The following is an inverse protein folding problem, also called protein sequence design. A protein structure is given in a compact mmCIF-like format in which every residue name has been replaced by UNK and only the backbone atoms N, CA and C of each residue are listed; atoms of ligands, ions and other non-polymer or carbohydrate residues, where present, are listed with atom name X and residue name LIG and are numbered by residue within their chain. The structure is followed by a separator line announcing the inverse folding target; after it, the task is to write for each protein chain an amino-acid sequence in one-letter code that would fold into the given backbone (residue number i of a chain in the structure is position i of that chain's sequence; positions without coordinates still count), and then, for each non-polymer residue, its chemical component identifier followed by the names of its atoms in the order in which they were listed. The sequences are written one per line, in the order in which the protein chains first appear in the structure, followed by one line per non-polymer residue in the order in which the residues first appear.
data_IF_284712814110
#
_entry.id   IF_284712814110
#
_cell.length_a   1.000
_cell.length_b   1.000
_cell.length_c   1.000
_cell.angle_alpha   90.00
_cell.angle_beta   90.00
_cell.angle_gamma   90.00
#
_symmetry.space_group_name_H-M   'P 1'
#
loop_
_entity.id
_entity.type
_entity.pdbx_description
1 polymer ?
#
# COMPACT_ATOMS: atom_id res chain seq x y z
N UNK A 1 -14.83 14.78 -39.99
CA UNK A 1 -14.17 14.34 -38.47
C UNK A 1 -15.80 14.85 -37.82
N UNK A 2 -16.51 13.73 -37.37
CA UNK A 2 -17.92 14.24 -36.45
C UNK A 2 -17.37 14.38 -34.95
N UNK A 3 -17.67 15.79 -35.13
CA UNK A 3 -18.07 15.98 -33.20
C UNK A 3 -18.46 14.58 -32.28
N UNK A 4 -17.80 14.49 -31.54
CA UNK A 4 -18.10 13.64 -30.43
C UNK A 4 -19.68 14.82 -29.53
N UNK A 5 -21.02 14.43 -30.13
CA UNK A 5 -21.83 14.91 -29.39
C UNK A 5 -21.41 14.79 -27.84
N UNK A 6 -21.78 16.24 -27.05
CA UNK A 6 -21.68 16.02 -25.62
C UNK A 6 -23.17 15.55 -25.20
N UNK A 7 -23.39 14.01 -24.91
CA UNK A 7 -24.31 13.60 -24.46
C UNK A 7 -24.93 14.14 -23.11
N UNK A 8 -24.04 14.70 -21.93
CA UNK A 8 -24.80 15.29 -20.62
C UNK A 8 -25.68 16.06 -20.76
N UNK A 9 -25.61 17.33 -21.97
CA UNK A 9 -26.68 17.90 -22.37
C UNK A 9 -27.84 17.45 -23.11
N UNK A 10 -27.65 16.32 -23.72
CA UNK A 10 -29.21 15.87 -24.69
C UNK A 10 -29.86 14.78 -23.39
N UNK A 11 -28.89 14.83 -22.66
CA UNK A 11 -29.36 13.91 -21.28
C UNK A 11 -30.10 15.01 -20.32
N UNK A 12 -29.23 16.15 -19.91
CA UNK A 12 -29.96 17.27 -18.98
C UNK A 12 -31.44 17.64 -20.08
N UNK A 13 -31.22 17.89 -21.23
CA UNK A 13 -32.30 18.45 -21.81
C UNK A 13 -33.69 16.83 -21.39
N UNK A 14 -33.30 15.74 -21.82
CA UNK A 14 -34.21 15.27 -21.56
C UNK A 14 -34.71 14.56 -19.99
N UNK A 15 -34.08 14.99 -19.18
CA UNK A 15 -34.59 15.40 -17.59
C UNK A 15 -35.46 16.63 -17.41
N UNK A 16 -35.09 17.62 -18.29
CA UNK A 16 -35.86 19.12 -17.96
C UNK A 16 -37.22 18.59 -18.61
N UNK A 17 -37.48 17.75 -20.03
CA UNK A 17 -38.85 17.89 -20.36
C UNK A 17 -39.51 16.86 -19.58
N UNK A 18 -38.60 15.80 -19.14
CA UNK A 18 -39.49 14.79 -18.36
C UNK A 18 -40.03 15.52 -17.01
N UNK A 19 -39.22 16.39 -16.12
CA UNK A 19 -39.97 16.95 -15.02
C UNK A 19 -40.89 18.16 -15.63
N UNK A 20 -41.30 18.79 -16.44
CA UNK A 20 -42.00 19.85 -16.80
C UNK A 20 -43.47 18.64 -17.60
N UNK A 21 -43.03 17.31 -17.93
CA UNK A 21 -44.60 17.01 -17.95
C UNK A 21 -44.99 16.24 -17.20
N UNK A 22 -43.85 15.83 -15.98
CA UNK A 22 -44.47 15.48 -14.57
C UNK A 22 -44.98 16.78 -14.02
N UNK A 23 -45.25 17.44 -14.41
CA UNK A 23 -46.20 18.74 -13.67
C UNK A 23 -45.05 19.46 -12.66
N UNK A 24 -43.70 19.45 -12.66
CA UNK A 24 -42.60 19.78 -11.26
C UNK A 24 -42.67 21.21 -11.80
N UNK A 25 -42.82 22.13 -10.61
CA UNK A 25 -42.66 23.54 -10.37
C UNK A 25 -41.06 23.39 -10.55
N UNK A 26 -41.19 24.96 -11.12
CA UNK A 26 -39.96 25.69 -10.87
C UNK A 26 -38.77 24.91 -10.08
N UNK A 27 -38.97 25.73 -8.73
CA UNK A 27 -38.33 24.97 -7.64
C UNK A 27 -37.79 24.01 -7.60
N UNK A 28 -38.65 22.56 -8.28
CA UNK A 28 -38.09 21.12 -8.19
C UNK A 28 -37.08 21.08 -9.29
N UNK A 29 -37.77 21.89 -9.96
CA UNK A 29 -37.06 21.64 -11.71
C UNK A 29 -35.48 22.48 -11.33
N UNK A 30 -34.78 23.68 -10.64
CA UNK A 30 -34.21 23.79 -10.51
C UNK A 30 -33.14 23.01 -9.31
N UNK A 31 -33.98 22.44 -8.36
CA UNK A 31 -33.12 21.64 -7.51
C UNK A 31 -32.60 20.01 -8.42
N UNK A 32 -33.35 20.13 -9.29
CA UNK A 32 -32.66 18.89 -10.00
C UNK A 32 -31.72 19.11 -11.26
N UNK A 33 -32.00 20.27 -11.63
CA UNK A 33 -31.17 20.80 -11.94
C UNK A 33 -29.56 21.17 -11.53
N UNK A 34 -30.15 21.46 -10.62
CA UNK A 34 -28.63 22.14 -9.47
C UNK A 34 -27.98 20.97 -9.45
N UNK A 35 -28.37 19.85 -9.07
CA UNK A 35 -27.47 18.25 -8.63
C UNK A 35 -26.65 17.69 -9.73
N UNK A 36 -26.89 18.47 -10.85
CA UNK A 36 -25.67 18.35 -12.13
C UNK A 36 -24.61 19.26 -11.76
N UNK A 37 -24.80 20.57 -11.60
CA UNK A 37 -23.80 21.15 -11.63
C UNK A 37 -23.30 20.94 -10.14
N UNK A 38 -23.53 20.73 -9.02
CA UNK A 38 -23.16 20.66 -7.53
C UNK A 38 -23.26 19.55 -6.74
N UNK A 39 -22.20 18.58 -7.25
CA UNK A 39 -21.99 17.20 -6.55
C UNK A 39 -21.87 17.25 -5.02
N UNK A 40 -23.00 17.09 -4.59
CA UNK A 40 -23.38 16.83 -2.64
C UNK A 40 -22.21 16.60 -2.32
N UNK A 41 -21.57 16.83 -1.26
CA UNK A 41 -19.66 16.41 -0.55
C UNK A 41 -20.16 14.57 -0.13
N UNK A 42 -19.83 14.22 -0.85
CA UNK A 42 -19.89 12.48 -0.83
C UNK A 42 -19.40 11.79 0.90
N UNK A 43 -20.76 11.60 2.15
CA UNK A 43 -20.36 11.80 3.17
C UNK A 43 -19.77 10.16 3.36
N UNK A 44 -18.41 10.18 3.50
CA UNK A 44 -17.68 9.13 3.72
C UNK A 44 -17.89 8.31 5.12
N UNK A 45 -18.03 7.27 5.08
CA UNK A 45 -18.62 6.46 6.03
C UNK A 45 -17.68 6.17 7.25
N UNK A 46 -17.67 5.74 8.50
CA UNK A 46 -16.86 5.72 9.35
C UNK A 46 -15.73 5.03 8.87
N UNK A 47 -16.15 4.11 8.30
CA UNK A 47 -15.19 2.62 7.55
C UNK A 47 -14.32 3.50 6.66
N UNK A 48 -14.57 4.25 6.13
CA UNK A 48 -13.67 4.73 4.53
C UNK A 48 -13.18 6.07 4.93
N UNK A 49 -13.54 6.86 6.17
CA UNK A 49 -12.38 7.80 6.72
C UNK A 49 -11.06 6.91 8.02
N UNK A 50 -11.63 5.80 8.88
CA UNK A 50 -10.26 5.44 9.33
C UNK A 50 -9.19 4.55 8.03
N UNK A 51 -9.87 4.02 7.02
CA UNK A 51 -8.92 3.51 5.81
C UNK A 51 -8.19 4.84 5.50
N UNK A 52 -8.75 6.02 4.94
CA UNK A 52 -8.28 6.95 4.74
C UNK A 52 -6.69 7.41 5.79
N UNK A 53 -7.33 7.96 6.69
CA UNK A 53 -6.39 7.96 8.12
C UNK A 53 -5.08 6.54 8.23
N UNK A 54 -5.48 5.60 7.86
CA UNK A 54 -4.53 4.70 7.76
C UNK A 54 -3.26 4.61 5.99
N UNK A 55 -4.15 5.08 5.37
CA UNK A 55 -3.43 5.23 4.01
C UNK A 55 -2.20 6.37 4.12
N UNK A 56 -2.99 7.05 4.78
CA UNK A 56 -1.95 8.41 5.39
C UNK A 56 -1.07 8.32 5.93
N UNK A 57 -0.85 7.41 7.31
CA UNK A 57 0.12 6.94 8.17
C UNK A 57 0.80 6.50 7.08
N UNK A 58 0.52 4.98 6.83
CA UNK A 58 1.12 4.44 5.78
C UNK A 58 2.02 5.56 4.54
N UNK A 59 1.27 6.18 4.32
CA UNK A 59 2.16 7.61 2.94
C UNK A 59 3.27 8.03 4.41
N UNK A 60 2.80 8.93 5.37
CA UNK A 60 3.88 8.92 6.53
C UNK A 60 5.17 8.38 6.88
N UNK A 61 5.11 6.77 6.94
CA UNK A 61 6.07 5.88 7.37
C UNK A 61 7.14 5.96 6.45
N UNK A 62 6.56 5.73 4.83
CA UNK A 62 7.57 5.41 3.54
C UNK A 62 8.20 6.85 3.64
N UNK A 63 7.55 8.44 3.74
CA UNK A 63 8.37 9.27 3.84
C UNK A 63 9.11 9.81 4.73
N UNK A 64 8.89 9.55 6.06
CA UNK A 64 10.20 8.90 7.19
C UNK A 64 11.22 7.90 6.91
N UNK A 65 10.67 6.83 5.96
CA UNK A 65 11.94 5.67 5.99
C UNK A 65 13.02 6.82 4.50
N UNK A 66 12.37 7.24 3.66
CA UNK A 66 12.96 7.82 2.58
C UNK A 66 13.50 8.80 2.86
N UNK A 67 13.74 9.79 3.94
CA UNK A 67 13.79 10.88 4.70
C UNK A 67 15.22 10.26 5.12
N UNK A 68 14.83 9.27 6.23
CA UNK A 68 16.42 8.96 7.16
C UNK A 68 17.29 7.37 6.40
N UNK A 69 16.63 7.53 4.70
CA UNK A 69 17.17 6.64 4.66
C UNK A 69 19.11 6.51 4.21
N UNK A 70 19.27 7.38 4.48
CA UNK A 70 21.03 7.70 4.05
C UNK A 70 21.67 7.55 5.55
N UNK A 71 20.95 8.46 6.46
CA UNK A 71 21.32 8.12 8.08
C UNK A 71 21.15 6.93 8.01
N UNK A 72 20.03 6.06 7.97
CA UNK A 72 20.29 4.85 8.76
C UNK A 72 21.51 3.76 8.08
N UNK A 73 21.86 4.05 6.85
CA UNK A 73 22.95 3.13 6.46
C UNK A 73 23.80 3.51 6.71
N UNK A 74 24.36 4.84 6.47
CA UNK A 74 26.00 5.66 5.95
C UNK A 74 26.53 5.58 7.55
N UNK A 75 27.33 4.70 7.47
CA UNK A 75 28.02 4.61 9.29
C UNK A 75 28.75 5.75 9.80
N UNK A 76 29.21 6.74 8.67
CA UNK A 76 29.67 8.04 9.19
C UNK A 76 28.65 9.11 9.28
N UNK A 77 27.79 8.71 9.02
CA UNK A 77 26.35 10.10 9.10
C UNK A 77 25.67 10.07 10.40
N UNK A 78 25.23 8.79 11.22
CA UNK A 78 24.91 8.89 12.55
C UNK A 78 25.74 7.65 13.01
N UNK A 79 25.05 8.07 14.77
CA UNK A 79 26.15 6.93 15.19
C UNK A 79 24.63 6.02 15.41
N UNK A 80 25.52 5.19 16.26
CA UNK A 80 24.42 3.39 16.24
C UNK A 80 23.09 3.76 17.13
N UNK A 81 22.93 4.46 18.25
CA UNK A 81 22.11 5.23 18.75
C UNK A 81 21.02 5.93 18.17
N UNK A 82 21.20 6.79 16.91
CA UNK A 82 20.35 7.53 16.10
C UNK A 82 19.59 6.44 15.16
N UNK A 83 20.66 5.67 14.76
CA UNK A 83 19.73 4.42 13.85
C UNK A 83 18.70 3.94 14.91
N UNK A 84 18.93 3.33 16.21
CA UNK A 84 18.04 2.31 16.61
C UNK A 84 16.66 3.57 16.77
N UNK A 85 16.70 4.05 17.10
CA UNK A 85 15.94 5.50 17.06
C UNK A 85 15.37 5.19 15.96
N UNK A 86 15.55 5.11 15.19
CA UNK A 86 14.83 5.49 13.56
C UNK A 86 14.30 3.98 13.92
N UNK A 87 15.10 2.55 14.39
CA UNK A 87 14.64 1.57 13.97
C UNK A 87 13.27 1.09 15.28
N UNK A 88 13.12 2.01 16.14
CA UNK A 88 12.16 1.59 17.17
C UNK A 88 10.70 2.50 16.40
N UNK A 89 11.05 3.95 15.71
CA UNK A 89 10.24 4.94 15.41
C UNK A 89 9.13 3.91 13.83
N UNK A 90 10.19 3.12 13.21
CA UNK A 90 9.20 2.41 12.18
C UNK A 90 8.81 1.50 12.84
N UNK A 91 9.14 0.79 13.98
CA UNK A 91 8.48 -0.07 14.47
C UNK A 91 7.06 0.31 15.18
N UNK A 92 7.36 1.38 15.91
CA UNK A 92 5.94 1.80 16.39
C UNK A 92 5.25 2.16 15.55
N UNK A 93 5.52 2.97 14.14
CA UNK A 93 4.37 3.13 12.78
C UNK A 93 3.78 1.75 12.41
N UNK A 94 4.82 0.88 12.08
CA UNK A 94 3.98 -0.36 11.54
C UNK A 94 2.91 -1.17 12.77
N UNK A 95 3.36 -1.28 13.57
CA UNK A 95 2.48 -1.50 14.78
C UNK A 95 0.97 -0.42 14.97
N UNK A 96 1.18 0.86 14.76
CA UNK A 96 0.31 1.45 14.49
C UNK A 96 -1.18 1.74 13.65
N UNK A 97 -0.21 1.11 12.47
CA UNK A 97 -0.89 0.37 11.24
C UNK A 97 -1.19 -0.49 11.36
N UNK A 98 -1.08 -1.76 11.70
CA UNK A 98 -1.23 -3.05 11.84
C UNK A 98 -2.69 -3.16 12.50
N UNK A 99 -2.80 -2.20 13.89
CA UNK A 99 -3.76 -1.99 14.64
C UNK A 99 -4.76 -1.49 14.13
N UNK A 100 -5.09 -0.15 13.72
CA UNK A 100 -5.80 0.03 12.66
C UNK A 100 -6.60 -0.49 11.33
N UNK A 101 -5.50 -1.53 10.79
CA UNK A 101 -5.87 -2.57 9.56
C UNK A 101 -6.67 -3.62 10.62
N UNK A 102 -7.03 -3.87 11.62
CA UNK A 102 -6.97 -5.08 12.56
C UNK A 102 -8.29 -4.25 12.89
N UNK A 103 -8.25 -3.06 13.27
CA UNK A 103 -9.62 -2.43 13.58
C UNK A 103 -10.81 -2.39 12.86
N UNK A 104 -10.00 -2.13 11.40
CA UNK A 104 -11.21 -2.13 9.55
C UNK A 104 -11.46 -3.93 9.52
N UNK A 105 -10.60 -4.47 9.62
CA UNK A 105 -10.95 -5.94 9.62
C UNK A 105 -12.55 -6.57 10.25
N UNK A 106 -11.89 -6.44 11.85
CA UNK A 106 -12.80 -6.68 12.78
C UNK A 106 -14.53 -5.61 12.51
N UNK A 107 -14.40 -4.35 12.12
CA UNK A 107 -15.60 -3.85 11.74
C UNK A 107 -16.37 -4.48 10.55
N UNK A 108 -15.69 -5.19 9.78
CA UNK A 108 -16.57 -6.04 8.81
C UNK A 108 -17.12 -7.53 8.90
N UNK A 109 -16.11 -7.87 9.81
CA UNK A 109 -16.83 -9.11 10.83
C UNK A 109 -18.36 -8.53 11.08
N UNK A 110 -18.50 -7.84 11.96
CA UNK A 110 -19.29 -7.18 12.88
C UNK A 110 -20.33 -6.88 11.74
N UNK A 111 -20.13 -5.99 10.87
CA UNK A 111 -21.27 -5.90 9.55
C UNK A 111 -21.81 -6.67 9.29
N UNK A 112 -21.30 -7.97 8.88
CA UNK A 112 -21.41 -9.35 8.71
C UNK A 112 -22.15 -9.88 9.58
N UNK A 113 -21.96 -10.38 10.60
CA UNK A 113 -22.30 -10.89 11.13
C UNK A 113 -24.23 -10.02 11.74
N UNK A 114 -24.09 -8.19 11.90
CA UNK A 114 -24.96 -7.68 11.77
C UNK A 114 -26.15 -8.35 10.65
N UNK A 115 -25.59 -8.12 9.56
CA UNK A 115 -26.40 -8.21 8.35
C UNK A 115 -27.14 -9.14 7.87
N UNK A 116 -27.04 -10.30 9.06
CA UNK A 116 -27.99 -11.60 9.08
C UNK A 116 -29.04 -11.27 10.12
N UNK A 117 -30.23 -10.64 9.49
CA UNK A 117 -31.43 -10.14 10.11
C UNK A 117 -31.25 -11.56 11.26
N UNK A 118 -32.54 -10.92 11.96
CA UNK A 118 -33.51 -11.78 13.09
C UNK A 118 -33.83 -13.36 12.57
N UNK A 119 -34.13 -13.78 11.45
CA UNK A 119 -34.58 -14.92 10.81
C UNK A 119 -33.64 -15.34 9.85
N UNK A 120 -32.25 -15.12 9.73
CA UNK A 120 -30.86 -15.22 8.89
C UNK A 120 -31.07 -15.22 7.00
N UNK A 121 -32.43 -14.55 6.79
CA UNK A 121 -32.81 -13.81 5.74
C UNK A 121 -31.65 -12.92 5.39
N UNK A 122 -30.93 -13.00 4.35
CA UNK A 122 -30.09 -11.83 3.72
C UNK A 122 -31.03 -11.05 3.15
N UNK A 123 -31.75 -9.44 3.38
CA UNK A 123 -32.61 -8.92 2.86
C UNK A 123 -31.85 -8.12 1.52
N UNK A 124 -30.37 -7.35 1.30
CA UNK A 124 -30.06 -6.86 0.46
C UNK A 124 -28.89 -7.23 -0.19
N UNK A 125 -29.06 -7.32 -1.63
CA UNK A 125 -27.59 -7.92 -2.44
C UNK A 125 -26.61 -6.77 -2.58
N UNK A 126 -27.60 -5.43 -1.92
CA UNK A 126 -26.29 -3.90 -2.28
C UNK A 126 -25.20 -4.01 -0.84
N UNK A 127 -25.54 -5.03 -0.03
CA UNK A 127 -24.72 -5.00 1.63
C UNK A 127 -23.75 -6.08 0.94
N UNK A 128 -23.80 -7.08 -0.53
CA UNK A 128 -22.67 -8.04 -1.19
C UNK A 128 -21.43 -6.93 -1.01
N UNK A 129 -21.72 -6.85 -2.26
CA UNK A 129 -20.87 -5.65 -3.19
C UNK A 129 -19.85 -4.30 -2.22
N UNK A 130 -20.69 -3.82 -0.93
CA UNK A 130 -20.00 -3.09 0.20
C UNK A 130 -19.61 -4.01 1.43
N UNK A 131 -19.27 -4.83 1.39
CA UNK A 131 -18.90 -6.16 1.91
C UNK A 131 -17.68 -6.17 1.73
N UNK A 132 -17.75 -7.06 0.17
CA UNK A 132 -16.49 -7.34 -1.33
C UNK A 132 -15.88 -5.61 -1.28
N UNK A 133 -16.14 -4.61 -1.22
CA UNK A 133 -15.21 -3.49 -1.11
C UNK A 133 -14.67 -3.08 -0.18
N UNK A 134 -14.87 -3.48 1.20
CA UNK A 134 -14.18 -3.35 2.43
C UNK A 134 -13.07 -3.96 2.85
N UNK A 135 -13.25 -5.64 2.55
CA UNK A 135 -12.33 -6.59 2.13
C UNK A 135 -11.60 -6.17 1.47
N UNK A 136 -11.74 -5.60 0.00
CA UNK A 136 -10.54 -5.22 -0.86
C UNK A 136 -10.01 -3.85 -0.13
N UNK A 137 -10.74 -3.13 0.60
CA UNK A 137 -9.50 -1.94 1.07
C UNK A 137 -8.34 -2.58 2.05
N UNK A 138 -8.73 -3.36 3.11
CA UNK A 138 -8.19 -4.16 3.95
C UNK A 138 -6.93 -4.61 3.17
N UNK A 139 -7.14 -5.42 2.52
CA UNK A 139 -6.37 -6.05 1.25
C UNK A 139 -5.35 -5.48 0.88
N UNK A 140 -5.83 -3.72 0.31
CA UNK A 140 -5.08 -2.94 -0.41
C UNK A 140 -4.01 -1.91 0.85
N UNK A 141 -4.83 -1.80 1.88
CA UNK A 141 -3.77 -1.62 3.08
C UNK A 141 -2.76 -2.22 3.59
N UNK A 142 -2.89 -3.50 3.75
CA UNK A 142 -2.38 -4.66 4.16
C UNK A 142 -0.78 -4.50 3.12
N UNK A 143 -1.12 -4.90 1.98
CA UNK A 143 -0.30 -4.93 0.98
C UNK A 143 0.61 -3.63 0.68
N UNK A 144 0.20 -2.65 1.02
CA UNK A 144 0.90 -1.08 1.35
C UNK A 144 1.66 -1.64 2.41
N UNK A 145 0.97 -1.54 3.56
CA UNK A 145 2.32 -1.67 4.68
C UNK A 145 3.04 -2.73 4.39
N UNK A 146 2.81 -4.09 3.84
CA UNK A 146 3.60 -4.78 3.51
C UNK A 146 5.07 -4.49 2.70
N UNK A 147 4.86 -4.10 1.68
CA UNK A 147 5.87 -3.25 0.96
C UNK A 147 7.01 -2.22 1.28
N UNK A 148 6.03 -1.25 2.63
CA UNK A 148 6.98 -0.45 3.44
C UNK A 148 7.66 -1.45 4.20
N UNK A 149 7.20 -2.27 4.82
CA UNK A 149 7.78 -2.93 5.77
C UNK A 149 9.08 -3.52 5.14
N UNK A 150 8.99 -4.70 4.14
CA UNK A 150 9.82 -5.05 3.22
C UNK A 150 10.91 -4.42 2.38
N UNK A 151 10.82 -2.54 2.53
CA UNK A 151 11.51 -1.58 2.00
C UNK A 151 12.29 -1.70 3.08
N UNK A 152 12.04 -1.45 4.72
CA UNK A 152 13.02 -1.05 5.88
C UNK A 152 13.83 -2.75 5.76
N UNK A 153 13.03 -3.15 5.91
CA UNK A 153 13.76 -4.80 5.97
C UNK A 153 15.02 -4.97 4.76
N UNK A 154 15.11 -4.47 3.81
CA UNK A 154 15.96 -4.62 2.49
C UNK A 154 17.38 -3.62 3.19
N UNK A 155 16.85 -2.56 4.06
CA UNK A 155 17.86 -1.54 4.46
C UNK A 155 18.55 -2.18 5.33
N UNK A 156 17.72 -2.65 6.63
CA UNK A 156 18.07 -3.57 7.97
C UNK A 156 19.46 -4.60 7.53
N UNK A 157 19.04 -5.43 6.35
CA UNK A 157 19.35 -6.02 5.62
C UNK A 157 20.84 -5.63 5.41
N UNK A 158 20.98 -4.73 4.66
CA UNK A 158 22.30 -3.94 4.42
C UNK A 158 23.31 -3.54 5.73
N UNK A 159 22.62 -2.52 6.34
CA UNK A 159 23.18 -2.79 8.14
C UNK A 159 24.53 -3.90 8.53
N UNK A 160 23.10 -5.20 8.45
CA UNK A 160 23.72 -6.00 9.29
C UNK A 160 24.84 -6.60 8.26
N UNK A 161 24.73 -6.99 6.49
CA UNK A 161 25.76 -7.28 5.93
C UNK A 161 26.94 -6.72 5.87
N UNK A 162 27.18 -5.45 6.43
CA UNK A 162 28.44 -4.60 6.15
C UNK A 162 28.77 -4.36 7.44
N UNK A 163 28.18 -4.68 8.53
CA UNK A 163 28.71 -4.83 10.29
C UNK A 163 29.23 -6.57 9.89
N UNK A 164 28.98 -7.58 9.48
CA UNK A 164 29.42 -8.79 9.04
C UNK A 164 30.61 -8.95 8.00
N UNK A 165 30.67 -7.73 7.11
CA UNK A 165 31.40 -7.51 6.17
C UNK A 165 33.10 -7.39 6.65
N UNK A 166 32.90 -6.14 7.84
CA UNK A 166 33.72 -5.45 8.72
C UNK A 166 34.21 -6.18 9.95
N UNK A 167 33.23 -7.40 10.47
CA UNK A 167 33.84 -8.12 11.54
C UNK A 167 34.51 -9.39 10.96
N UNK A 168 34.26 -10.30 9.59
CA UNK A 168 34.92 -11.02 9.21
C UNK A 168 35.94 -10.56 8.83
N UNK A 169 37.14 -11.15 9.42
CA UNK A 169 38.51 -10.98 9.11
C UNK A 169 39.08 -11.54 7.76
N UNK A 170 39.16 -9.66 6.61
CA UNK A 170 40.02 -10.49 5.12
C UNK A 170 41.00 -11.58 5.21
N UNK A 171 40.85 -12.82 4.65
CA UNK A 171 41.45 -14.00 4.75
C UNK A 171 42.13 -13.18 3.22
N UNK A 172 43.39 -12.55 3.74
CA UNK A 172 44.40 -12.33 2.30
C UNK A 172 44.55 -13.61 2.12
N UNK A 173 43.82 -13.99 0.67
CA UNK A 173 44.20 -14.74 0.00
C UNK A 173 45.83 -14.90 -0.97
N UNK A 174 46.78 -15.75 -0.08
CA UNK A 174 48.01 -15.18 -0.73
C UNK A 174 48.36 -15.17 -2.43
N UNK A 175 48.25 -14.36 -2.33
CA UNK A 175 48.84 -13.96 -3.74
C UNK A 175 50.30 -14.93 -4.09
N UNK A 176 49.76 -15.90 -4.82
CA UNK A 176 51.08 -16.64 -5.19
C UNK A 176 51.58 -15.68 -6.39
N UNK A 177 53.10 -14.99 -5.99
CA UNK A 177 53.48 -14.47 -7.01
C UNK A 177 54.13 -15.64 -7.82
N UNK A 178 53.58 -16.11 -9.08
CA UNK A 178 54.15 -17.27 -10.05
C UNK A 178 54.73 -15.99 -10.83
N UNK A 179 56.21 -16.12 -11.01
CA UNK A 179 56.79 -15.61 -11.90
C UNK A 179 57.28 -16.31 -12.47
N UNK A 180 56.87 -16.46 -14.03
CA UNK A 180 57.35 -16.87 -14.60
C UNK A 180 56.40 -17.37 -16.09
N UNK A 181 56.69 -16.94 -17.31
CA UNK A 181 55.81 -16.98 -18.23
C UNK A 181 56.55 -17.81 -19.62
N UNK A 182 55.04 -19.03 -19.82
CA UNK A 182 54.96 -19.68 -21.24
C UNK A 182 53.69 -20.19 -21.51
N UNK A 183 53.18 -19.44 -22.49
CA UNK A 183 51.72 -20.21 -23.48
C UNK A 183 50.75 -21.01 -23.20
N UNK A 184 49.26 -20.37 -23.17
CA UNK A 184 48.21 -20.86 -23.24
C UNK A 184 47.57 -21.80 -24.39
N UNK A 185 46.83 -23.22 -23.51
CA UNK A 185 45.46 -22.94 -24.66
C UNK A 185 44.47 -23.74 -24.02
N UNK A 186 42.94 -23.08 -23.62
CA UNK A 186 42.16 -23.58 -23.86
C UNK A 186 41.50 -24.70 -23.06
N UNK A 187 40.16 -24.59 -22.24
CA UNK A 187 38.81 -25.44 -21.91
C UNK A 187 38.22 -24.32 -21.52
N UNK A 188 36.87 -24.60 -21.94
CA UNK A 188 35.58 -24.11 -22.17
C UNK A 188 34.87 -24.98 -20.79
N UNK A 189 34.65 -24.28 -19.56
CA UNK A 189 33.27 -23.75 -19.40
C UNK A 189 32.09 -24.39 -19.48
N UNK A 190 31.27 -24.63 -18.96
CA UNK A 190 30.81 -24.23 -17.48
C UNK A 190 29.75 -25.20 -16.08
N UNK A 191 29.77 -24.88 -15.37
CA UNK A 191 28.25 -23.91 -14.65
C UNK A 191 27.23 -25.44 -14.32
N UNK A 192 26.26 -24.90 -13.61
CA UNK A 192 26.39 -24.45 -11.78
C UNK A 192 24.79 -24.42 -11.37
N UNK A 193 24.50 -24.35 -10.18
CA UNK A 193 23.61 -24.62 -9.32
C UNK A 193 23.30 -25.93 -8.78
N UNK A 194 22.09 -25.94 -7.70
CA UNK A 194 20.97 -25.15 -6.87
C UNK A 194 20.60 -26.17 -5.86
N UNK A 195 20.53 -25.44 -4.72
CA UNK A 195 19.95 -24.42 -3.55
C UNK A 195 19.62 -24.80 -2.40
N UNK A 196 19.58 -23.75 -1.43
CA UNK A 196 19.60 -23.86 0.02
C UNK A 196 17.90 -22.85 0.53
N UNK A 197 17.32 -23.75 1.29
CA UNK A 197 15.62 -23.30 1.85
C UNK A 197 16.13 -22.71 3.02
N UNK A 198 14.97 -21.79 3.01
CA UNK A 198 15.13 -21.08 4.39
C UNK A 198 13.71 -20.38 4.53
N UNK A 199 13.15 -20.84 5.97
CA UNK A 199 11.55 -20.52 6.28
C UNK A 199 12.43 -19.38 7.22
N UNK A 200 11.47 -18.44 7.35
CA UNK A 200 11.40 -17.73 8.33
C UNK A 200 9.95 -17.50 8.98
N UNK A 201 9.29 -17.62 9.99
CA UNK A 201 8.38 -17.34 10.80
C UNK A 201 8.31 -16.24 11.75
N UNK A 202 7.41 -14.88 11.86
CA UNK A 202 6.96 -14.10 12.32
C UNK A 202 5.82 -13.95 12.52
#
# INVERSE_FOLDING_TARGET
MSKVRDRIEDFKDAVRHSALSLGYNESKLAAIMAKFIIHAPRQRSPFTRAALKTMESIGALEQFMLKHRKDYVDLHRTTEQERDSIEQEVSAFIKACQAQIDVLKNSINDDEANSKGWLGIRTDYSNADTIAHKHGVVLILSERLHSVTSQFDKLRAIRFQDTINRATPRRKLKRIVNSEPADASNSTIWSSGNLMNFNLSL
#
